data_IF_785146059860
#
_entry.id   IF_785146059860
#
_cell.length_a   1.000
_cell.length_b   1.000
_cell.length_c   1.000
_cell.angle_alpha   90.00
_cell.angle_beta   90.00
_cell.angle_gamma   90.00
#
_symmetry.space_group_name_H-M   'P 1'
#
loop_
_entity.id
_entity.type
_entity.pdbx_description
1 polymer ?
#
# COMPACT_ATOMS: atom_id res chain seq x y z
N UNK A 1 9.93 15.44 -6.81
CA UNK A 1 9.13 15.69 -5.92
C UNK A 1 8.16 14.17 -5.88
N UNK A 2 7.24 14.10 -5.16
CA UNK A 2 6.14 12.58 -5.35
C UNK A 2 5.04 12.76 -6.81
N UNK A 3 4.99 13.83 -7.24
CA UNK A 3 4.27 14.64 -8.28
C UNK A 3 4.68 14.17 -9.72
N UNK A 4 6.22 14.00 -9.59
CA UNK A 4 6.72 14.04 -10.78
C UNK A 4 7.10 12.27 -11.02
N UNK A 5 7.28 11.33 -9.45
CA UNK A 5 7.24 10.32 -9.95
C UNK A 5 6.07 9.68 -10.01
N UNK A 6 4.62 10.03 -9.89
CA UNK A 6 3.63 9.65 -10.37
C UNK A 6 2.66 10.51 -11.58
N UNK A 7 3.78 11.06 -12.08
CA UNK A 7 3.42 11.85 -13.36
C UNK A 7 2.12 12.46 -13.31
N UNK A 8 2.23 13.23 -12.78
CA UNK A 8 0.97 14.15 -12.45
C UNK A 8 0.68 15.25 -13.03
N UNK A 9 0.33 15.59 -13.98
CA UNK A 9 0.33 16.91 -15.10
C UNK A 9 -0.64 17.93 -15.22
N UNK A 10 -1.77 17.64 -13.64
CA UNK A 10 -2.96 18.81 -13.28
C UNK A 10 -3.17 18.88 -12.16
N UNK A 11 -2.29 18.84 -10.79
CA UNK A 11 -2.54 18.61 -10.19
C UNK A 11 -3.20 19.89 -9.09
N UNK A 12 -3.39 20.82 -9.90
CA UNK A 12 -4.21 22.29 -9.47
C UNK A 12 -5.47 22.06 -10.13
N UNK A 13 -5.93 21.44 -10.79
CA UNK A 13 -6.89 21.56 -11.57
C UNK A 13 -7.97 19.87 -11.63
N UNK A 14 -6.92 19.18 -11.08
CA UNK A 14 -7.69 17.72 -11.42
C UNK A 14 -7.58 17.40 -9.93
N UNK A 15 -9.25 16.87 -9.02
CA UNK A 15 -9.32 16.78 -8.33
C UNK A 15 -8.96 15.24 -7.98
N UNK A 16 -9.07 14.81 -8.98
CA UNK A 16 -8.47 13.15 -8.88
C UNK A 16 -6.74 12.80 -8.58
N UNK A 17 -6.23 13.76 -9.44
CA UNK A 17 -4.67 13.64 -9.24
C UNK A 17 -4.19 14.57 -7.60
N UNK A 18 -4.76 15.40 -7.09
CA UNK A 18 -4.99 15.89 -5.97
C UNK A 18 -4.92 14.89 -4.61
N UNK A 19 -6.24 14.18 -5.04
CA UNK A 19 -6.68 13.18 -4.03
C UNK A 19 -5.68 11.68 -3.85
N UNK A 20 -4.95 11.88 -5.28
CA UNK A 20 -3.78 10.27 -5.38
C UNK A 20 -2.84 11.18 -4.73
N UNK A 21 -2.02 11.99 -4.53
CA UNK A 21 -1.30 12.96 -4.42
C UNK A 21 -1.21 12.82 -2.29
N UNK A 22 -2.84 13.19 -1.99
CA UNK A 22 -2.98 13.25 -0.76
C UNK A 22 -3.00 11.95 -0.05
N UNK A 23 -3.36 10.49 -0.78
CA UNK A 23 -3.59 9.00 -0.73
C UNK A 23 -2.45 8.33 -0.26
N UNK A 24 -1.02 8.67 -1.12
CA UNK A 24 0.18 8.38 -0.99
C UNK A 24 0.95 8.92 -0.04
N UNK A 25 0.74 10.20 0.23
CA UNK A 25 1.76 11.43 1.06
C UNK A 25 1.05 11.04 2.43
N UNK A 26 -0.31 10.83 2.97
CA UNK A 26 -0.73 10.31 3.89
C UNK A 26 0.16 8.88 4.53
N UNK A 27 -0.29 8.04 3.35
CA UNK A 27 0.56 6.85 3.65
C UNK A 27 1.92 6.56 3.82
N UNK A 28 3.06 7.68 3.20
CA UNK A 28 4.23 7.91 3.65
C UNK A 28 4.39 8.39 4.78
N UNK A 29 3.59 9.28 5.12
CA UNK A 29 3.70 9.95 6.79
C UNK A 29 3.36 8.98 7.34
N UNK A 30 2.34 8.16 7.66
CA UNK A 30 2.23 7.40 8.52
C UNK A 30 3.49 6.50 8.40
N UNK A 31 3.60 5.81 7.49
CA UNK A 31 4.71 4.56 7.51
C UNK A 31 6.11 5.51 8.22
N UNK A 32 6.46 6.46 7.94
CA UNK A 32 7.43 7.18 8.73
C UNK A 32 6.93 7.36 10.23
N UNK A 33 6.16 7.61 10.90
CA UNK A 33 5.90 7.58 11.90
C UNK A 33 6.40 6.27 12.83
N UNK A 34 6.05 5.44 11.97
CA UNK A 34 5.91 3.87 12.46
C UNK A 34 7.24 3.42 12.35
N UNK A 35 8.12 4.38 12.16
CA UNK A 35 9.68 3.72 11.59
C UNK A 35 9.68 3.01 11.11
N UNK A 36 9.24 2.97 9.93
CA UNK A 36 9.91 1.57 9.02
C UNK A 36 11.24 1.76 8.58
N UNK A 37 11.73 0.75 8.19
CA UNK A 37 12.95 0.73 7.40
C UNK A 37 12.68 1.00 6.37
N UNK A 38 13.44 1.14 5.10
CA UNK A 38 13.54 1.72 3.60
C UNK A 38 12.71 0.00 3.25
N UNK A 39 13.01 -1.01 3.18
CA UNK A 39 12.33 -1.63 2.70
C UNK A 39 10.67 -1.90 2.72
N UNK A 40 10.75 -1.72 4.08
CA UNK A 40 9.40 -1.83 5.01
C UNK A 40 8.62 -0.55 4.48
N UNK A 41 8.92 0.32 4.43
CA UNK A 41 8.03 1.71 3.79
C UNK A 41 8.12 1.51 2.06
N UNK A 42 8.76 0.50 1.66
CA UNK A 42 8.61 0.45 -0.08
C UNK A 42 7.96 -0.72 -0.31
N UNK A 43 7.53 -1.83 0.87
CA UNK A 43 6.52 -2.66 1.05
C UNK A 43 5.30 -2.14 1.58
N UNK A 44 4.93 -1.10 2.05
CA UNK A 44 4.21 -0.59 2.07
C UNK A 44 3.81 0.22 1.22
N UNK A 45 4.45 1.15 0.44
CA UNK A 45 3.91 1.59 -0.61
C UNK A 45 3.54 1.04 -1.70
N UNK A 46 3.77 -0.21 -2.06
CA UNK A 46 3.30 -0.98 -3.13
C UNK A 46 2.10 -1.60 -2.54
N UNK A 47 1.79 -2.07 -1.24
CA UNK A 47 0.57 -2.76 -0.72
C UNK A 47 -0.35 -1.16 -1.03
N UNK A 48 -0.02 -0.43 -0.85
CA UNK A 48 -0.88 0.86 -1.21
C UNK A 48 -1.48 1.01 -2.82
N UNK A 49 -0.71 1.15 -3.63
CA UNK A 49 -0.58 0.92 -5.31
C UNK A 49 -1.25 -0.08 -5.35
N UNK A 50 -0.99 -1.39 -4.85
CA UNK A 50 -1.59 -2.74 -4.98
C UNK A 50 -3.11 -2.47 -5.26
N UNK A 51 -3.89 -2.05 -4.05
CA UNK A 51 -4.92 -1.94 -3.40
C UNK A 51 -5.62 -1.25 -4.09
N UNK A 52 -4.97 0.31 -4.67
CA UNK A 52 -5.52 1.20 -5.49
C UNK A 52 -5.74 0.81 -6.66
N UNK A 53 -4.81 -0.05 -7.06
CA UNK A 53 -5.02 -0.55 -8.41
C UNK A 53 -5.86 -1.89 -8.80
N UNK A 54 -6.35 -2.59 -7.45
CA UNK A 54 -7.08 -3.43 -7.89
C UNK A 54 -8.80 -2.45 -8.15
N UNK A 55 -8.95 -1.17 -7.26
CA UNK A 55 -10.25 -0.83 -7.67
C UNK A 55 -10.13 -0.04 -8.76
N UNK A 56 -9.15 0.90 -8.92
CA UNK A 56 -9.01 1.60 -10.21
C UNK A 56 -8.96 1.27 -12.15
N UNK A 57 -8.05 0.36 -11.80
CA UNK A 57 -7.62 -0.99 -13.21
C UNK A 57 -8.37 -1.76 -13.13
N UNK A 58 -8.20 -2.58 -12.42
CA UNK A 58 -9.36 -4.15 -12.41
C UNK A 58 -10.90 -4.04 -12.23
N UNK A 59 -10.82 -2.46 -11.77
CA UNK A 59 -12.70 -1.98 -11.58
C UNK A 59 -13.13 -3.74 -10.16
N UNK A 60 -12.41 -3.64 -9.22
CA UNK A 60 -12.80 -5.02 -8.20
C UNK A 60 -13.94 -4.46 -6.99
N UNK A 61 -14.78 -5.07 -6.68
CA UNK A 61 -15.28 -4.97 -5.66
C UNK A 61 -14.39 -4.29 -3.96
N UNK A 62 -14.73 -3.32 -3.27
CA UNK A 62 -13.85 -3.64 -2.12
C UNK A 62 -13.92 -4.84 -1.60
N UNK A 63 -15.33 -5.44 -1.60
CA UNK A 63 -14.98 -6.79 -0.79
C UNK A 63 -14.21 -7.92 -1.61
N UNK A 64 -13.85 -7.68 -2.56
CA UNK A 64 -12.92 -8.38 -3.17
C UNK A 64 -11.15 -8.09 -3.25
N UNK A 65 -11.07 -6.50 -3.37
CA UNK A 65 -9.85 -6.21 -2.96
C UNK A 65 -9.55 -6.37 -1.54
N UNK A 66 -10.30 -6.41 -0.18
CA UNK A 66 -9.93 -7.02 0.72
C UNK A 66 -9.30 -8.55 1.33
N UNK A 67 -10.29 -9.36 0.34
CA UNK A 67 -9.60 -10.65 0.04
C UNK A 67 -8.21 -10.63 -0.35
N UNK A 68 -7.84 -9.91 -1.66
CA UNK A 68 -6.83 -9.78 -2.05
C UNK A 68 -5.42 -9.49 -0.86
N UNK A 69 -5.70 -8.27 -0.19
CA UNK A 69 -5.49 -8.19 0.67
C UNK A 69 -4.62 -8.92 1.98
N UNK A 70 -6.55 -9.77 1.95
CA UNK A 70 -6.08 -10.66 3.16
C UNK A 70 -4.97 -11.78 2.53
N UNK A 71 -5.10 -12.72 1.16
CA UNK A 71 -4.35 -13.28 0.64
C UNK A 71 -2.12 -12.70 0.37
N UNK A 72 -2.13 -11.41 0.59
CA UNK A 72 -1.29 -11.10 0.41
C UNK A 72 -0.87 -10.41 2.14
N UNK A 73 -1.34 -10.46 3.08
CA UNK A 73 -0.54 -10.58 4.63
C UNK A 73 -0.85 -11.80 4.90
N UNK A 74 -1.21 -12.79 4.45
CA UNK A 74 -1.31 -14.39 5.17
C UNK A 74 0.10 -15.00 4.38
N UNK A 75 1.15 -14.31 3.96
CA UNK A 75 2.54 -14.71 3.98
C UNK A 75 3.50 -13.89 5.37
N UNK A 76 2.95 -13.46 5.81
CA UNK A 76 3.82 -12.42 7.39
C UNK A 76 3.56 -13.59 8.14
N UNK A 77 5.00 -14.38 8.46
CA UNK A 77 4.79 -15.29 9.17
C UNK A 77 5.13 -16.93 9.50
N UNK A 78 4.77 -17.37 7.87
CA UNK A 78 5.32 -18.50 7.34
C UNK A 78 6.45 -18.83 6.81
N UNK A 79 7.75 -19.72 7.06
CA UNK A 79 8.75 -19.56 6.87
C UNK A 79 9.28 -20.52 5.35
N UNK A 80 8.08 -20.87 4.86
CA UNK A 80 8.24 -22.02 3.37
C UNK A 80 7.03 -22.21 2.93
N UNK A 81 6.48 -20.96 1.85
CA UNK A 81 5.58 -20.91 0.90
C UNK A 81 6.04 -20.17 0.00
N UNK A 82 6.33 -20.39 -1.31
CA UNK A 82 6.52 -20.60 -2.56
C UNK A 82 5.50 -19.40 -3.18
N UNK A 83 3.89 -18.80 -2.15
CA UNK A 83 2.90 -18.04 -2.53
C UNK A 83 3.09 -17.10 -1.80
N UNK A 84 3.90 -17.12 -0.74
CA UNK A 84 3.98 -15.46 0.44
C UNK A 84 4.01 -14.47 -0.78
N UNK A 85 3.13 -13.51 -0.01
CA UNK A 85 2.88 -11.80 -1.17
C UNK A 85 4.28 -11.27 0.35
N UNK A 86 5.25 -10.54 -0.47
CA UNK A 86 6.79 -10.50 -0.54
C UNK A 86 6.84 -9.58 0.86
N UNK A 87 6.07 -10.02 1.70
CA UNK A 87 5.72 -8.91 2.83
C UNK A 87 6.26 -9.32 3.88
N UNK A 88 7.27 -10.29 3.97
CA UNK A 88 8.07 -11.42 5.29
C UNK A 88 8.60 -10.26 5.43
N UNK A 89 9.31 -8.97 5.82
CA UNK A 89 9.92 -7.92 6.52
C UNK A 89 9.47 -7.19 7.60
N UNK A 90 7.65 -7.36 7.91
CA UNK A 90 7.05 -7.15 8.81
C UNK A 90 6.89 -7.68 10.15
N UNK A 91 7.01 -7.63 10.86
CA UNK A 91 6.64 -7.98 12.33
C UNK A 91 5.14 -8.53 12.01
N UNK A 92 4.42 -9.35 13.24
CA UNK A 92 3.15 -9.16 13.49
C UNK A 92 2.42 -7.93 13.99
N UNK A 93 2.92 -7.45 14.86
CA UNK A 93 2.64 -6.39 15.49
C UNK A 93 2.51 -5.05 14.10
N UNK A 94 3.56 -5.21 12.89
CA UNK A 94 3.21 -4.14 11.99
C UNK A 94 2.70 -4.79 10.95
N UNK A 95 2.21 -6.21 10.60
CA UNK A 95 1.37 -6.34 9.83
C UNK A 95 -0.17 -5.87 10.46
N UNK A 96 -0.05 -5.91 11.53
CA UNK A 96 -1.34 -5.61 12.23
C UNK A 96 -1.79 -4.23 12.02
N UNK A 97 -0.43 -2.99 12.56
CA UNK A 97 -0.80 -1.88 12.28
C UNK A 97 -0.98 -1.41 11.25
N UNK A 98 -0.30 -2.29 9.56
CA UNK A 98 -1.09 -1.45 8.84
C UNK A 98 -2.28 -2.28 7.95
N UNK A 99 -2.58 -3.03 8.64
CA UNK A 99 -4.31 -3.54 8.32
C UNK A 99 -5.25 -2.53 9.48
N UNK A 100 -4.54 -1.87 10.10
CA UNK A 100 -5.46 -0.67 11.17
C UNK A 100 -5.91 0.52 10.35
N UNK A 101 -3.90 0.73 9.32
CA UNK A 101 -4.16 2.18 8.92
C UNK A 101 -4.93 1.87 7.37
N UNK A 102 -4.94 0.80 6.89
CA UNK A 102 -5.88 0.67 5.29
C UNK A 102 -7.35 0.82 5.33
#
# INVERSE_FOLDING_TARGET
KLEEYLKFKQLKTSLKEAILLDYYTAGFCWAKEMNFSLIQLSGFMDLLNFLLENLSDKHMSLGDNLKELGKAMAGIGETDSEGSGNLDFFSIEQAKAVIDYL
#
